data_IF_233043213586
#
_entry.id   IF_233043213586
#
_cell.length_a   1.000
_cell.length_b   1.000
_cell.length_c   1.000
_cell.angle_alpha   90.00
_cell.angle_beta   90.00
_cell.angle_gamma   90.00
#
_symmetry.space_group_name_H-M   'P 1'
#
loop_
_entity.id
_entity.type
_entity.pdbx_description
1 polymer ?
#
# COMPACT_ATOMS: atom_id res chain seq x y z
N UNK A 1 7.11 7.87 -9.77
CA UNK A 1 6.87 7.16 -8.75
C UNK A 1 8.21 6.21 -8.03
N UNK A 2 7.80 4.79 -8.48
CA UNK A 2 8.34 4.01 -8.45
C UNK A 2 10.46 4.18 -8.57
N UNK A 3 10.45 5.11 -10.02
CA UNK A 3 11.43 4.79 -10.37
C UNK A 3 12.34 5.56 -9.33
N UNK A 4 11.72 7.28 -9.43
CA UNK A 4 12.28 8.42 -8.29
C UNK A 4 12.82 7.89 -7.25
N UNK A 5 11.50 6.68 -6.57
CA UNK A 5 12.16 5.60 -5.02
C UNK A 5 13.28 5.17 -5.06
N UNK A 6 13.60 4.31 -6.61
CA UNK A 6 14.61 3.92 -6.91
C UNK A 6 15.99 4.28 -6.39
N UNK A 7 15.76 5.10 -7.40
CA UNK A 7 16.74 6.56 -7.16
C UNK A 7 17.37 7.00 -6.00
N UNK A 8 16.27 7.72 -5.46
CA UNK A 8 16.74 8.13 -3.94
C UNK A 8 17.29 6.81 -3.00
N UNK A 9 16.32 5.69 -2.93
CA UNK A 9 17.21 5.03 -2.14
C UNK A 9 18.57 4.75 -2.75
N UNK A 10 19.19 4.35 -3.65
CA UNK A 10 20.60 4.36 -4.40
C UNK A 10 21.47 5.28 -3.54
N UNK A 11 20.96 7.06 -4.11
CA UNK A 11 21.84 7.75 -3.36
C UNK A 11 21.94 8.23 -2.41
N UNK A 12 20.90 7.86 -1.33
CA UNK A 12 21.09 8.61 0.14
C UNK A 12 21.07 7.02 0.81
N UNK A 13 21.43 6.13 0.55
CA UNK A 13 21.84 5.23 1.64
C UNK A 13 23.53 5.28 1.81
N UNK A 14 24.19 4.68 3.01
CA UNK A 14 23.05 4.18 3.82
C UNK A 14 22.42 4.92 4.78
N UNK A 15 22.90 6.08 4.89
CA UNK A 15 22.06 7.29 5.84
C UNK A 15 20.46 7.12 5.69
N UNK A 16 20.03 7.35 5.07
CA UNK A 16 18.53 7.20 4.50
C UNK A 16 18.08 6.19 3.78
N UNK A 17 17.19 5.29 4.40
CA UNK A 17 16.25 4.24 3.64
C UNK A 17 15.05 4.63 2.96
N UNK A 18 14.85 4.87 1.53
CA UNK A 18 13.43 4.49 0.88
C UNK A 18 12.69 3.70 0.25
N UNK A 19 11.78 3.19 0.73
CA UNK A 19 10.67 2.61 0.02
C UNK A 19 9.34 3.22 -0.38
N UNK A 20 8.36 2.22 -0.72
CA UNK A 20 7.11 2.41 -1.40
C UNK A 20 5.99 1.65 -0.91
N UNK A 21 4.80 2.17 -0.41
CA UNK A 21 3.95 1.11 -0.35
C UNK A 21 3.04 1.44 -1.48
N UNK A 22 2.68 0.48 -2.10
CA UNK A 22 1.35 0.38 -2.82
C UNK A 22 0.13 -0.41 -2.65
N UNK A 23 -0.79 0.56 -2.00
CA UNK A 23 -2.37 0.20 -1.65
C UNK A 23 -2.97 -0.76 -2.56
N UNK A 24 -3.70 -1.45 -2.22
CA UNK A 24 -4.79 -2.27 -3.27
C UNK A 24 -6.01 -0.91 -2.68
N UNK A 25 -7.19 -1.15 -2.92
CA UNK A 25 -8.99 -0.69 -2.76
C UNK A 25 -8.63 -0.10 -1.27
N UNK A 26 -8.77 0.94 -0.80
CA UNK A 26 -9.01 0.48 0.78
C UNK A 26 -10.35 1.73 1.06
N UNK A 27 -10.98 0.97 2.00
CA UNK A 27 -12.15 1.87 2.30
C UNK A 27 -11.36 2.91 3.12
N UNK A 28 -12.74 4.01 3.40
CA UNK A 28 -13.08 4.72 4.73
C UNK A 28 -12.06 5.80 4.28
N UNK A 29 -11.16 5.84 3.77
CA UNK A 29 -10.25 7.12 3.03
C UNK A 29 -11.05 8.47 2.67
N UNK A 30 -10.70 9.80 2.97
CA UNK A 30 -11.14 10.98 2.55
C UNK A 30 -11.43 10.42 0.92
N UNK A 31 -10.59 9.97 0.41
CA UNK A 31 -10.27 10.49 -1.20
C UNK A 31 -12.30 9.16 -1.79
N UNK A 32 -12.50 8.29 -0.88
CA UNK A 32 -14.04 7.91 -1.32
C UNK A 32 -14.98 8.44 -0.59
N UNK A 33 -14.98 9.33 0.07
CA UNK A 33 -16.19 9.93 0.98
C UNK A 33 -16.82 10.86 0.12
N UNK A 34 -18.44 10.40 -0.36
CA UNK A 34 -19.00 11.13 -1.32
C UNK A 34 -19.40 10.65 -2.39
N UNK A 35 -18.47 9.44 -3.01
CA UNK A 35 -18.36 8.99 -4.09
C UNK A 35 -19.94 8.37 -4.18
N UNK A 36 -20.94 8.34 -5.52
CA UNK A 36 -21.85 7.28 -6.07
C UNK A 36 -21.56 6.34 -5.42
N UNK A 37 -22.25 5.17 -5.57
CA UNK A 37 -22.70 3.92 -5.21
C UNK A 37 -21.34 3.38 -4.11
N UNK A 38 -20.85 3.78 -3.11
CA UNK A 38 -19.25 3.78 -2.35
C UNK A 38 -19.67 2.06 -2.03
N UNK A 39 -20.62 2.08 -1.13
CA UNK A 39 -20.88 0.33 -1.04
C UNK A 39 -20.82 -0.51 -1.68
N UNK A 40 -21.58 -0.35 -3.53
CA UNK A 40 -21.18 -1.37 -4.20
C UNK A 40 -20.18 -1.65 -4.58
N UNK A 41 -19.32 -0.21 -4.58
CA UNK A 41 -17.48 -0.26 -5.25
C UNK A 41 -16.92 -0.73 -3.87
N UNK A 42 -17.08 -0.88 -3.03
CA UNK A 42 -16.40 -1.76 -2.13
C UNK A 42 -16.32 -3.17 -2.24
N UNK A 43 -17.57 -3.85 -1.82
CA UNK A 43 -18.58 -4.90 -2.20
C UNK A 43 -17.17 -5.49 -3.23
N UNK A 44 -17.42 -5.00 -4.66
CA UNK A 44 -16.94 -5.22 -5.98
C UNK A 44 -15.38 -5.21 -5.67
N UNK A 45 -14.83 -4.45 -5.23
CA UNK A 45 -13.45 -4.71 -5.13
C UNK A 45 -12.83 -5.81 -4.29
N UNK A 46 -14.01 -5.60 -2.91
CA UNK A 46 -13.83 -7.06 -1.61
C UNK A 46 -13.68 -8.74 -2.41
N UNK A 47 -14.75 -8.93 -3.48
CA UNK A 47 -15.08 -9.74 -3.89
C UNK A 47 -13.77 -10.21 -5.14
N UNK A 48 -13.42 -9.01 -5.84
CA UNK A 48 -12.40 -9.04 -6.64
C UNK A 48 -10.83 -9.66 -6.13
N UNK A 49 -10.58 -9.25 -4.83
CA UNK A 49 -9.51 -9.48 -4.32
C UNK A 49 -9.21 -11.27 -3.40
N UNK A 50 -8.19 -11.93 -3.69
CA UNK A 50 -8.30 -12.79 -3.13
C UNK A 50 -8.59 -13.37 -2.21
N UNK A 51 -8.20 -12.48 -0.76
CA UNK A 51 -8.43 -12.30 0.70
C UNK A 51 -9.73 -11.80 0.67
N UNK A 52 -10.75 -11.13 -0.25
CA UNK A 52 -12.06 -11.58 -0.13
C UNK A 52 -12.32 -10.19 1.11
N UNK A 53 -11.65 -8.68 0.69
CA UNK A 53 -11.88 -7.78 1.32
C UNK A 53 -11.48 -6.36 1.01
N UNK A 54 -11.80 -5.79 1.09
CA UNK A 54 -10.40 -4.46 0.70
C UNK A 54 -10.07 -3.99 1.87
N UNK A 55 -8.92 -3.57 1.41
CA UNK A 55 -8.17 -3.03 2.89
C UNK A 55 -8.58 -1.55 3.65
N UNK A 56 -8.47 -1.47 5.14
CA UNK A 56 -8.36 -0.51 6.15
C UNK A 56 -6.94 0.14 5.97
N UNK A 57 -7.19 1.62 6.66
CA UNK A 57 -6.38 2.68 7.02
C UNK A 57 -5.70 1.82 7.87
N UNK A 58 -5.73 1.15 8.57
CA UNK A 58 -4.91 0.20 9.55
C UNK A 58 -4.15 -1.02 9.03
N UNK A 59 -3.92 -1.49 7.80
CA UNK A 59 -3.48 -2.41 7.03
C UNK A 59 -2.21 -1.51 6.49
N UNK A 60 -2.29 -0.39 6.04
CA UNK A 60 -1.50 0.25 5.51
C UNK A 60 -0.39 0.67 6.51
N UNK A 61 -1.12 1.41 7.79
CA UNK A 61 -0.50 2.11 8.93
C UNK A 61 0.68 0.71 9.11
N UNK A 62 0.06 -0.51 8.89
CA UNK A 62 0.77 -1.82 9.76
C UNK A 62 2.19 -1.84 9.33
N UNK A 63 2.16 -1.93 7.31
CA UNK A 63 3.26 -1.90 6.47
C UNK A 63 4.31 -1.01 7.19
N UNK A 64 3.61 0.61 6.70
CA UNK A 64 4.54 1.80 7.45
C UNK A 64 5.41 1.39 8.50
N UNK A 65 4.44 1.27 10.02
CA UNK A 65 5.06 0.76 11.13
C UNK A 65 6.61 -0.38 11.08
N UNK A 66 5.76 -1.26 10.21
CA UNK A 66 6.93 -2.37 9.96
C UNK A 66 8.28 -1.51 9.35
N UNK A 67 8.00 -0.85 8.22
CA UNK A 67 9.16 -0.58 7.34
C UNK A 67 10.35 0.37 8.46
N UNK A 68 9.11 1.15 9.26
CA UNK A 68 10.04 2.18 9.78
C UNK A 68 11.02 1.63 11.41
N UNK A 69 10.11 0.27 11.65
CA UNK A 69 10.70 0.28 12.77
C UNK A 69 11.59 -1.24 12.39
N UNK A 70 11.27 -2.20 11.70
CA UNK A 70 11.87 -3.63 11.40
C UNK A 70 12.33 -3.74 10.28
N UNK A 71 12.22 -2.86 9.14
CA UNK A 71 12.72 -3.31 7.79
C UNK A 71 13.98 -2.53 8.05
N UNK A 72 14.91 -2.45 8.80
CA UNK A 72 16.10 -2.15 8.71
C UNK A 72 16.98 -2.70 7.74
N UNK A 73 16.68 -3.79 6.80
CA UNK A 73 17.68 -3.92 5.69
C UNK A 73 16.99 -3.81 4.52
N UNK A 74 15.67 -2.52 4.48
CA UNK A 74 15.44 -2.59 3.45
C UNK A 74 15.36 -1.16 2.30
N UNK A 75 15.79 -1.24 1.77
CA UNK A 75 15.43 0.25 0.96
C UNK A 75 15.27 -0.25 -0.64
N UNK A 76 14.83 0.77 -1.55
CA UNK A 76 14.47 0.65 -2.61
C UNK A 76 13.43 -0.66 -2.99
N UNK A 77 12.87 -1.14 -2.49
CA UNK A 77 11.76 -2.20 -2.35
C UNK A 77 9.96 -1.13 -2.85
N UNK A 78 9.08 -1.83 -3.32
CA UNK A 78 7.76 -1.77 -3.23
C UNK A 78 6.97 -3.07 -2.16
N UNK A 79 6.58 -2.08 -1.25
CA UNK A 79 5.73 -3.27 -0.45
C UNK A 79 4.52 -2.99 -0.88
N UNK A 80 3.89 -4.07 -2.02
CA UNK A 80 2.23 -3.91 -2.01
C UNK A 80 1.30 -4.85 -0.90
N UNK A 81 0.42 -3.51 -0.63
CA UNK A 81 -0.77 -4.16 0.46
C UNK A 81 -1.99 -4.03 -0.67
N UNK A 82 -1.96 -5.18 -1.22
CA UNK A 82 -3.56 -4.74 -1.65
C UNK A 82 -4.76 -6.00 -1.60
N UNK A 83 -3.90 -7.45 -0.45
CA UNK A 83 -5.35 -8.28 -0.58
C UNK A 83 -4.77 -9.50 -1.35
N UNK A 84 -3.78 -9.09 -2.44
CA UNK A 84 -4.06 -10.70 -3.64
C UNK A 84 -3.98 -9.39 -4.92
N UNK A 85 -4.48 -8.31 -5.32
CA UNK A 85 -5.24 -7.94 -5.86
C UNK A 85 -4.19 -8.08 -7.58
N UNK A 86 -3.23 -7.54 -7.47
CA UNK A 86 -2.52 -7.72 -8.48
C UNK A 86 -2.54 -9.59 -9.07
N UNK A 87 -2.43 -10.11 -8.39
CA UNK A 87 -2.66 -11.41 -8.75
C UNK A 87 -3.69 -12.27 -9.37
N UNK A 88 -5.15 -11.31 -8.73
CA UNK A 88 -6.34 -12.35 -9.50
C UNK A 88 -6.78 -11.82 -10.43
#
# INVERSE_FOLDING_TARGET
MVQLSKCLAKTLGPEIRVNVIAPGFIAETRWNVGRPNLDATIAKAGQAAPLKRVGTPEDIADAALFLATRGDFMTGDVMVVDGGRLIA
#
